data_IF_312782731439
#
_entry.id   IF_312782731439
#
_cell.length_a   1.000
_cell.length_b   1.000
_cell.length_c   1.000
_cell.angle_alpha   90.00
_cell.angle_beta   90.00
_cell.angle_gamma   90.00
#
_symmetry.space_group_name_H-M   'P 1'
#
loop_
_entity.id
_entity.type
_entity.pdbx_description
1 polymer ?
#
# COMPACT_ATOMS: atom_id res chain seq x y z
N UNK A 1 6.04 15.68 -9.43
CA UNK A 1 5.98 14.08 -9.10
C UNK A 1 4.08 13.57 -9.29
N UNK A 2 4.04 12.54 -9.97
CA UNK A 2 3.06 11.83 -10.41
C UNK A 2 2.74 10.43 -9.27
N UNK A 3 1.27 10.40 -9.51
CA UNK A 3 0.85 9.05 -8.63
C UNK A 3 -0.15 8.76 -10.04
N UNK A 4 0.39 7.07 -9.81
CA UNK A 4 -0.49 6.16 -10.98
C UNK A 4 -0.68 4.69 -10.62
N UNK A 5 -1.40 4.29 -11.35
CA UNK A 5 -1.49 2.81 -10.98
C UNK A 5 -0.10 1.76 -11.88
N UNK A 6 0.59 1.04 -11.27
CA UNK A 6 1.58 0.13 -11.35
C UNK A 6 1.19 -0.50 -12.86
N UNK A 7 2.56 -0.41 -13.61
CA UNK A 7 2.65 -0.88 -14.48
C UNK A 7 4.04 -1.94 -14.39
N UNK A 8 3.95 -3.24 -15.13
CA UNK A 8 4.49 -4.45 -15.10
C UNK A 8 6.38 -3.93 -15.04
N UNK A 9 6.35 -3.04 -15.82
CA UNK A 9 7.53 -2.45 -15.88
C UNK A 9 8.10 -1.82 -14.53
N UNK A 10 7.63 -1.51 -13.72
CA UNK A 10 8.11 -0.68 -12.57
C UNK A 10 8.24 -1.67 -11.50
N UNK A 11 7.84 -3.31 -11.84
CA UNK A 11 8.43 -4.25 -10.82
C UNK A 11 9.21 -4.40 -10.21
N UNK A 12 10.57 -3.94 -10.87
CA UNK A 12 12.05 -4.02 -10.35
C UNK A 12 11.92 -3.12 -9.38
N UNK A 13 12.00 -1.63 -9.39
CA UNK A 13 11.95 -0.51 -8.33
C UNK A 13 11.14 -0.67 -6.98
N UNK A 14 10.13 -1.58 -7.76
CA UNK A 14 8.95 -1.70 -6.35
C UNK A 14 9.66 -2.71 -5.38
N UNK A 15 9.98 -3.74 -5.99
CA UNK A 15 11.00 -4.35 -5.18
C UNK A 15 11.96 -4.20 -4.79
N UNK A 16 12.72 -3.31 -5.02
CA UNK A 16 13.81 -2.69 -4.47
C UNK A 16 13.49 -2.18 -3.42
N UNK A 17 12.55 -1.02 -3.35
CA UNK A 17 11.90 -0.21 -2.61
C UNK A 17 11.31 -0.88 -0.71
N UNK A 18 10.89 -2.17 -1.66
CA UNK A 18 10.13 -2.86 -0.16
C UNK A 18 11.13 -3.97 0.09
N UNK A 19 12.41 -4.26 -0.48
CA UNK A 19 13.96 -4.65 0.42
C UNK A 19 14.32 -3.79 1.03
N UNK A 20 14.41 -2.56 1.05
CA UNK A 20 14.92 -1.57 1.59
C UNK A 20 13.70 -1.42 2.70
N UNK A 21 12.81 -1.41 2.77
CA UNK A 21 11.43 -1.00 3.88
C UNK A 21 11.56 -1.98 4.33
N UNK A 22 11.33 -3.34 4.21
CA UNK A 22 10.62 -4.32 4.92
C UNK A 22 12.08 -5.20 5.19
N UNK A 23 12.01 -6.01 6.11
CA UNK A 23 13.11 -6.82 6.58
C UNK A 23 13.02 -8.11 5.86
N UNK A 24 11.87 -8.99 5.08
CA UNK A 24 11.36 -10.00 4.48
C UNK A 24 12.03 -10.21 3.28
N UNK A 25 12.29 -11.55 3.45
CA UNK A 25 12.69 -11.79 1.62
C UNK A 25 11.52 -11.88 0.59
N UNK A 26 11.48 -11.28 -0.67
CA UNK A 26 10.79 -11.02 -1.17
C UNK A 26 10.79 -12.14 -2.17
N UNK A 27 10.23 -13.03 -3.17
CA UNK A 27 10.00 -13.40 -4.00
C UNK A 27 10.67 -12.70 -5.40
N UNK A 28 11.11 -13.16 -6.48
CA UNK A 28 11.60 -12.11 -7.65
C UNK A 28 10.47 -12.21 -8.48
N UNK A 29 9.94 -13.00 -8.23
CA UNK A 29 8.24 -13.85 -9.58
C UNK A 29 7.17 -13.00 -8.87
N UNK A 30 6.48 -12.03 -9.91
CA UNK A 30 5.39 -11.80 -9.78
C UNK A 30 4.49 -13.03 -9.84
N UNK A 31 3.28 -12.40 -8.31
CA UNK A 31 2.25 -12.92 -8.19
C UNK A 31 1.11 -12.28 -9.58
N UNK A 32 0.81 -14.13 -10.27
CA UNK A 32 0.29 -13.19 -11.50
C UNK A 32 -1.19 -13.54 -11.45
N UNK A 33 -1.72 -13.64 -10.42
CA UNK A 33 -3.39 -13.92 -9.73
C UNK A 33 -3.70 -12.52 -9.30
N UNK A 34 -2.50 -11.37 -8.70
CA UNK A 34 -2.02 -10.22 -8.25
C UNK A 34 -2.75 -8.78 -9.48
N UNK A 35 -2.07 -9.52 -10.91
CA UNK A 35 -2.19 -9.00 -12.04
C UNK A 35 -3.40 -8.84 -12.46
N UNK A 36 -4.34 -10.26 -12.29
CA UNK A 36 -5.75 -10.03 -13.18
C UNK A 36 -6.70 -9.93 -12.15
N UNK A 37 -6.23 -9.66 -10.59
CA UNK A 37 -7.23 -9.61 -9.98
C UNK A 37 -7.89 -7.74 -9.58
N UNK A 38 -9.14 -7.47 -9.61
CA UNK A 38 -9.91 -6.34 -9.93
C UNK A 38 -10.37 -5.42 -8.52
N UNK A 39 -9.71 -6.30 -7.77
CA UNK A 39 -10.25 -6.15 -6.34
C UNK A 39 -8.72 -5.48 -5.87
N UNK A 40 -7.83 -5.83 -6.12
CA UNK A 40 -6.08 -5.44 -5.98
C UNK A 40 -5.60 -4.18 -6.64
N UNK A 41 -5.53 -3.51 -6.28
CA UNK A 41 -4.83 -1.82 -6.96
C UNK A 41 -3.57 -1.61 -6.15
N UNK A 42 -2.45 -1.38 -6.87
CA UNK A 42 -1.01 -0.87 -6.33
C UNK A 42 -1.18 0.41 -6.63
N UNK A 43 -0.69 1.90 -6.36
CA UNK A 43 -0.36 3.11 -6.67
C UNK A 43 1.05 3.10 -6.49
N UNK A 44 1.56 3.55 -7.91
CA UNK A 44 3.35 4.19 -7.25
C UNK A 44 2.96 5.68 -7.67
N UNK A 45 4.36 6.02 -6.80
CA UNK A 45 4.96 7.74 -7.40
C UNK A 45 5.45 7.87 -8.04
N UNK A 46 5.85 8.56 -9.26
CA UNK A 46 6.62 8.78 -9.98
C UNK A 46 7.51 9.90 -9.99
N UNK A 47 9.02 10.45 -9.64
CA UNK A 47 9.81 11.49 -10.31
C UNK A 47 10.64 11.99 -11.83
N UNK A 48 9.82 11.84 -12.46
CA UNK A 48 10.88 11.35 -13.87
C UNK A 48 10.47 9.84 -14.39
N UNK A 49 11.52 9.32 -14.53
CA UNK A 49 11.76 7.70 -14.43
C UNK A 49 11.75 7.12 -13.02
N UNK A 50 12.16 7.30 -11.80
CA UNK A 50 12.26 7.13 -10.76
C UNK A 50 11.08 6.44 -10.18
N UNK A 51 10.73 5.64 -9.52
CA UNK A 51 9.55 5.27 -8.82
C UNK A 51 10.07 5.36 -7.28
N UNK A 52 9.29 6.55 -6.52
CA UNK A 52 9.62 7.17 -5.54
C UNK A 52 8.98 6.55 -4.31
N UNK A 53 7.18 5.95 -4.50
CA UNK A 53 7.06 5.40 -3.38
C UNK A 53 5.57 4.28 -3.96
N UNK A 54 5.42 3.71 -2.78
CA UNK A 54 4.29 2.24 -3.30
C UNK A 54 3.73 2.13 -2.20
N UNK A 55 2.13 2.11 -2.79
CA UNK A 55 1.44 1.63 -1.71
C UNK A 55 0.03 0.79 -2.35
N UNK A 56 -0.49 -0.45 -1.95
CA UNK A 56 -1.13 -1.27 -2.40
C UNK A 56 -3.12 -1.25 -1.42
N UNK A 57 -3.97 -0.97 -2.22
CA UNK A 57 -5.30 -1.16 -1.43
C UNK A 57 -5.87 -2.59 -1.84
N UNK A 58 -6.26 -3.65 -1.31
CA UNK A 58 -7.21 -4.78 -1.63
C UNK A 58 -8.31 -4.79 -1.37
N UNK A 59 -9.55 -4.43 -1.62
CA UNK A 59 -10.80 -4.94 -2.19
C UNK A 59 -11.49 -6.28 -1.03
N UNK A 60 -11.86 -6.38 0.16
CA UNK A 60 -12.36 -7.33 0.06
C UNK A 60 -14.26 -7.70 0.51
N UNK A 61 -14.59 -7.94 -0.46
CA UNK A 61 -15.90 -8.45 -0.18
C UNK A 61 -16.72 -9.42 0.97
N UNK A 62 -17.19 -9.21 1.98
CA UNK A 62 -17.57 -10.03 2.72
C UNK A 62 -19.27 -9.88 2.35
N UNK A 63 -19.87 -11.03 3.48
CA UNK A 63 -21.65 -11.36 3.27
C UNK A 63 -22.49 -10.26 3.42
N UNK A 64 -21.99 -9.26 4.11
CA UNK A 64 -22.63 -8.09 4.51
C UNK A 64 -21.68 -6.51 4.13
N UNK A 65 -20.90 -7.03 4.11
CA UNK A 65 -20.10 -5.37 3.92
C UNK A 65 -18.60 -5.81 2.95
N UNK A 66 -18.29 -4.60 2.70
CA UNK A 66 -17.21 -4.16 1.42
C UNK A 66 -15.62 -3.87 2.60
N UNK A 67 -14.70 -3.81 2.42
CA UNK A 67 -13.23 -3.88 3.56
C UNK A 67 -12.41 -3.48 2.74
N UNK A 68 -11.64 -2.26 2.98
CA UNK A 68 -10.79 -2.10 2.18
C UNK A 68 -9.18 -1.98 3.21
N UNK A 69 -8.10 -3.00 2.83
CA UNK A 69 -7.18 -3.46 3.23
C UNK A 69 -5.66 -2.61 2.35
N UNK A 70 -5.16 -1.40 3.42
CA UNK A 70 -3.99 -0.61 2.72
C UNK A 70 -2.61 -1.67 3.46
N UNK A 71 -2.04 -2.26 2.31
CA UNK A 71 -0.87 -3.33 2.02
C UNK A 71 0.55 -2.18 1.93
N UNK A 72 1.63 -2.80 2.15
CA UNK A 72 2.74 -2.97 1.76
C UNK A 72 3.26 -1.66 1.16
N UNK A 73 3.11 -0.57 2.18
CA UNK A 73 3.12 1.44 2.12
C UNK A 73 4.69 1.09 2.16
N UNK A 74 5.22 2.10 0.94
CA UNK A 74 6.91 2.44 1.38
C UNK A 74 7.23 3.33 -0.01
N UNK A 75 8.29 4.15 0.77
CA UNK A 75 8.67 5.33 0.01
C UNK A 75 10.28 4.72 -0.21
N UNK A 76 10.59 5.36 -1.09
CA UNK A 76 12.38 5.63 -1.47
C UNK A 76 13.00 5.83 -0.53
N UNK A 77 14.27 5.39 -0.51
CA UNK A 77 14.49 5.77 1.06
C UNK A 77 15.00 7.52 0.62
N UNK A 78 15.95 7.72 -0.51
CA UNK A 78 15.77 9.29 -1.24
C UNK A 78 15.25 10.19 -1.59
N UNK A 79 13.83 9.70 -0.81
CA UNK A 79 12.29 10.61 -1.13
C UNK A 79 11.43 10.71 -0.15
N UNK A 80 12.11 10.37 1.46
CA UNK A 80 11.31 10.22 2.17
C UNK A 80 11.67 11.77 2.93
N UNK A 81 10.01 11.59 3.87
CA UNK A 81 10.18 13.31 4.43
C UNK A 81 9.79 14.19 3.75
N UNK A 82 8.90 13.65 2.03
CA UNK A 82 8.62 15.26 1.42
C UNK A 82 7.01 14.43 1.23
N UNK A 83 6.34 13.82 2.31
CA UNK A 83 4.54 13.60 2.03
C UNK A 83 4.27 12.69 1.18
N UNK A 84 5.10 11.98 0.56
CA UNK A 84 4.79 10.57 -0.56
C UNK A 84 4.28 10.18 0.00
N UNK A 85 4.57 8.67 1.02
CA UNK A 85 3.94 8.40 1.77
C UNK A 85 2.01 8.74 2.20
N UNK A 86 1.96 9.88 2.51
CA UNK A 86 0.61 10.33 3.14
C UNK A 86 -0.55 10.30 1.87
N UNK A 87 0.31 10.76 0.46
CA UNK A 87 -0.11 11.17 -0.65
C UNK A 87 -0.76 9.68 -1.21
N UNK A 88 -0.12 9.16 -1.72
CA UNK A 88 -0.52 7.55 -1.61
C UNK A 88 -1.77 7.06 -0.75
N UNK A 89 -1.90 7.02 0.48
CA UNK A 89 -2.35 6.57 1.58
C UNK A 89 -3.91 7.17 1.49
N UNK A 90 -3.78 8.48 0.86
CA UNK A 90 -4.73 9.23 0.79
C UNK A 90 -5.94 9.29 -0.57
N UNK A 91 -4.78 8.72 -1.26
CA UNK A 91 -5.17 8.34 -2.76
C UNK A 91 -6.04 6.99 -2.96
N UNK A 92 -5.27 6.07 -1.83
CA UNK A 92 -6.25 4.88 -1.55
C UNK A 92 -7.50 4.67 -0.91
N UNK A 93 -7.12 6.04 0.34
CA UNK A 93 -8.53 6.04 0.50
C UNK A 93 -9.34 6.89 0.33
N UNK A 94 -9.47 7.54 -0.99
CA UNK A 94 -10.24 7.54 -1.96
C UNK A 94 -10.82 6.72 -2.64
N UNK A 95 -9.84 6.02 -3.64
CA UNK A 95 -10.65 5.11 -4.20
C UNK A 95 -11.32 4.03 -3.37
N UNK A 96 -11.29 3.76 -2.20
CA UNK A 96 -11.83 2.73 -1.35
C UNK A 96 -13.46 3.46 -1.39
N UNK A 97 -13.08 5.11 -0.87
CA UNK A 97 -14.40 5.12 -0.44
C UNK A 97 -15.19 5.59 -1.62
N UNK A 98 -14.97 5.46 -3.17
CA UNK A 98 -15.57 4.99 -4.16
C UNK A 98 -15.96 3.69 -4.52
N UNK A 99 -15.02 2.77 -3.83
CA UNK A 99 -15.74 1.53 -3.89
C UNK A 99 -16.61 1.10 -3.06
N UNK A 100 -16.71 2.22 -2.19
CA UNK A 100 -18.17 1.91 -0.74
C UNK A 100 -17.76 1.27 0.19
N UNK A 101 -15.76 1.15 0.44
CA UNK A 101 -16.05 0.20 1.44
C UNK A 101 -16.00 0.66 3.16
N UNK A 102 -17.13 -0.24 4.18
CA UNK A 102 -17.75 0.24 5.11
C UNK A 102 -16.56 0.62 5.95
N UNK A 103 -15.15 0.18 5.82
CA UNK A 103 -13.90 0.93 6.30
C UNK A 103 -12.68 0.34 5.89
N UNK A 104 -11.50 0.83 6.16
CA UNK A 104 -10.17 1.11 5.80
C UNK A 104 -9.65 0.77 7.15
N UNK A 105 -8.74 -0.34 7.06
CA UNK A 105 -7.85 -0.85 7.73
C UNK A 105 -6.31 -1.14 6.91
N UNK A 106 -5.60 -1.09 8.64
CA UNK A 106 -3.65 -1.08 8.01
C UNK A 106 -3.61 -1.62 8.95
N UNK A 107 -2.08 -2.70 9.05
CA UNK A 107 -1.37 -3.06 10.12
C UNK A 107 -0.10 -2.09 10.22
N UNK A 108 0.23 -1.83 11.28
CA UNK A 108 1.38 -0.49 11.29
C UNK A 108 2.16 -1.02 12.67
N UNK A 109 3.38 -1.08 12.65
CA UNK A 109 4.22 -0.85 13.27
C UNK A 109 3.93 0.22 14.77
N UNK A 110 4.22 0.09 15.82
CA UNK A 110 4.09 1.45 16.88
C UNK A 110 4.68 2.02 16.41
N UNK A 111 6.11 2.06 15.59
CA UNK A 111 6.57 3.42 15.48
C UNK A 111 5.97 3.93 14.26
N UNK A 112 4.99 3.35 13.26
CA UNK A 112 4.73 4.05 12.12
C UNK A 112 3.18 4.48 12.40
N UNK A 113 2.99 4.24 13.81
CA UNK A 113 1.47 4.66 13.92
C UNK A 113 1.15 6.17 13.90
N UNK A 114 2.14 6.51 14.94
CA UNK A 114 1.94 8.41 14.59
C UNK A 114 1.66 8.91 13.32
N UNK A 115 2.47 8.25 12.19
CA UNK A 115 1.90 8.74 10.88
C UNK A 115 0.34 8.42 10.05
N UNK A 116 0.42 7.30 10.77
CA UNK A 116 -1.82 6.66 10.04
C UNK A 116 -2.34 7.99 10.80
N UNK A 117 -1.81 7.63 12.19
CA UNK A 117 -3.07 8.40 13.15
C UNK A 117 -3.19 10.44 12.63
N UNK A 118 -2.34 10.57 11.99
CA UNK A 118 -1.99 11.95 11.20
C UNK A 118 -3.40 11.91 10.06
N UNK A 119 -3.25 10.95 9.33
CA UNK A 119 -3.95 10.58 8.25
C UNK A 119 -5.19 10.54 9.00
N UNK A 120 -5.92 10.01 9.98
CA UNK A 120 -7.03 9.97 10.87
C UNK A 120 -7.51 8.10 10.71
N UNK A 121 -6.11 7.34 10.71
CA UNK A 121 -6.30 6.17 11.42
C UNK A 121 -6.44 6.07 12.70
N UNK A 122 -7.00 5.10 13.62
CA UNK A 122 -7.30 4.99 15.22
C UNK A 122 -6.71 3.75 14.96
N UNK A 123 -5.85 3.32 16.47
CA UNK A 123 -5.56 2.21 16.61
C UNK A 123 -6.98 0.81 17.33
N UNK A 124 -6.75 0.17 16.66
CA UNK A 124 -8.10 -0.72 16.90
C UNK A 124 -7.66 -2.18 17.44
N UNK A 125 -8.14 -2.77 17.22
CA UNK A 125 -7.52 -4.37 17.28
C UNK A 125 -6.18 -4.93 16.69
N UNK A 126 -6.30 -6.21 17.57
CA UNK A 126 -4.36 -6.51 17.81
C UNK A 126 -4.42 -7.80 16.41
N UNK A 127 -3.88 -7.64 15.56
CA UNK A 127 -3.47 -8.69 14.51
C UNK A 127 -3.14 -10.12 15.14
N UNK A 128 -3.65 -10.96 14.93
CA UNK A 128 -2.92 -12.51 14.99
C UNK A 128 -2.71 -12.83 13.43
N UNK A 129 -1.61 -13.93 13.59
CA UNK A 129 -1.39 -14.63 12.48
C UNK A 129 -0.44 -15.62 12.91
N UNK A 130 -0.82 -17.03 12.16
CA UNK A 130 -0.25 -18.08 11.38
C UNK A 130 0.84 -18.05 10.76
N UNK A 131 1.94 -18.64 10.23
CA UNK A 131 2.60 -18.52 9.10
C UNK A 131 2.96 -20.08 9.03
N UNK A 132 2.67 -20.54 7.66
CA UNK A 132 2.71 -21.91 7.03
C UNK A 132 3.99 -21.72 6.47
#
# INVERSE_FOLDING_TARGET
MKIRKLKITDYSQVIQIWKESFSNKFDQEINTKYLSDPNSITLVSVDKNTITGVASLHIINKLTRTLGLIEDVAVNENYRGKGIGKKLVQKLIELASDKKCDKIVLNSSEKNSTFYKKIGFEKNQIQMIIRN
#
